data_IF_645802178327
#
_entry.id   IF_645802178327
#
_cell.length_a   1.000
_cell.length_b   1.000
_cell.length_c   1.000
_cell.angle_alpha   90.00
_cell.angle_beta   90.00
_cell.angle_gamma   90.00
#
_symmetry.space_group_name_H-M   'P 1'
#
loop_
_entity.id
_entity.type
_entity.pdbx_description
1 polymer ?
#
# COMPACT_ATOMS: atom_id res chain seq x y z
N UNK A 1 -13.47 -8.61 9.54
CA UNK A 1 -11.96 -7.96 9.61
C UNK A 1 -12.24 -6.64 10.13
N UNK A 2 -11.61 -6.43 11.44
CA UNK A 2 -11.27 -4.84 10.92
C UNK A 2 -11.12 -3.70 10.30
N UNK A 3 -11.61 -2.95 10.43
CA UNK A 3 -11.41 -1.65 9.21
C UNK A 3 -10.30 -0.74 10.12
N UNK A 4 -9.56 0.32 9.23
CA UNK A 4 -8.76 1.07 10.06
C UNK A 4 -9.44 2.14 10.38
N UNK A 5 -9.24 2.18 11.33
CA UNK A 5 -9.71 3.54 12.13
C UNK A 5 -8.88 4.78 11.76
N UNK A 6 -9.28 5.58 11.09
CA UNK A 6 -8.40 6.57 9.94
C UNK A 6 -8.01 7.81 11.32
N UNK A 7 -9.18 8.19 12.01
CA UNK A 7 -9.11 9.35 13.41
C UNK A 7 -7.84 8.75 14.04
N UNK A 8 -8.02 7.43 14.58
CA UNK A 8 -6.74 6.78 15.19
C UNK A 8 -5.30 6.77 15.17
N UNK A 9 -5.53 6.39 13.80
CA UNK A 9 -4.09 6.23 12.80
C UNK A 9 -3.65 8.07 12.79
N UNK A 10 -4.06 9.13 12.86
CA UNK A 10 -3.87 10.54 12.35
C UNK A 10 -3.43 10.84 13.94
N UNK A 11 -4.38 10.28 15.12
CA UNK A 11 -4.23 10.89 16.11
C UNK A 11 -2.84 10.52 16.94
N UNK A 12 -2.53 9.05 16.80
CA UNK A 12 -1.60 8.45 16.72
C UNK A 12 0.30 8.75 16.26
N UNK A 13 0.00 9.15 15.02
CA UNK A 13 1.16 9.96 14.28
C UNK A 13 1.11 11.27 14.74
N UNK A 14 0.04 12.18 15.10
CA UNK A 14 0.79 13.45 15.53
C UNK A 14 0.65 13.64 16.90
N UNK A 15 0.64 12.24 17.86
CA UNK A 15 1.46 11.85 18.82
C UNK A 15 3.35 11.78 18.86
N UNK A 16 3.58 11.28 17.64
CA UNK A 16 5.18 10.88 17.71
C UNK A 16 5.83 12.34 17.54
N UNK A 17 7.28 11.82 17.37
CA UNK A 17 8.10 12.92 17.47
C UNK A 17 8.39 13.03 15.84
N UNK A 18 8.88 14.22 15.17
CA UNK A 18 9.39 14.56 14.15
C UNK A 18 10.15 13.66 13.03
N UNK A 19 11.14 13.25 14.02
CA UNK A 19 11.88 12.08 13.04
C UNK A 19 10.95 10.85 12.98
N UNK A 20 9.90 10.79 13.34
CA UNK A 20 8.65 9.49 12.88
C UNK A 20 9.10 9.16 11.89
N UNK A 21 9.38 8.03 10.97
CA UNK A 21 9.20 7.74 9.62
C UNK A 21 8.07 6.93 9.30
N UNK A 22 7.69 7.07 8.71
CA UNK A 22 6.11 6.46 8.14
C UNK A 22 6.12 5.71 6.54
N UNK A 23 5.75 4.68 6.58
CA UNK A 23 5.59 3.60 5.24
C UNK A 23 4.39 3.56 5.36
N UNK A 24 3.45 3.18 4.00
CA UNK A 24 2.52 2.82 3.66
C UNK A 24 2.41 2.21 2.61
N UNK A 25 1.75 1.06 2.43
CA UNK A 25 2.24 0.32 1.31
C UNK A 25 0.80 -1.18 1.29
N UNK A 26 0.98 -1.95 0.42
CA UNK A 26 -0.34 -2.68 0.26
C UNK A 26 0.22 -3.97 -0.72
N UNK A 27 -0.23 -4.93 -0.44
CA UNK A 27 -0.08 -6.02 -1.09
C UNK A 27 -1.97 -6.93 -1.61
N UNK A 28 -1.76 -7.93 -2.30
CA UNK A 28 -3.18 -8.48 -2.95
C UNK A 28 -2.80 -9.91 -2.99
N UNK A 29 -4.14 -10.90 -2.75
CA UNK A 29 -4.02 -11.94 -3.28
C UNK A 29 -5.06 -12.65 -3.59
N UNK A 30 -5.11 -13.11 -4.89
CA UNK A 30 -5.98 -13.83 -5.62
C UNK A 30 -6.57 -15.06 -5.05
N UNK A 31 -7.64 -15.31 -4.87
CA UNK A 31 -8.05 -16.72 -4.71
C UNK A 31 -10.14 -16.62 -4.87
N UNK A 32 -9.88 -17.90 -5.33
CA UNK A 32 -11.83 -18.61 -5.98
C UNK A 32 -12.42 -18.76 -4.69
N UNK A 33 -13.65 -18.59 -5.14
CA UNK A 33 -14.93 -19.00 -3.91
C UNK A 33 -15.70 -18.92 -5.32
N UNK A 34 -16.50 -20.27 -4.71
CA UNK A 34 -17.09 -21.09 -5.99
C UNK A 34 -16.69 -20.67 -7.38
N UNK A 35 -17.36 -20.66 -8.29
CA UNK A 35 -17.38 -20.58 -9.69
C UNK A 35 -16.59 -18.47 -9.79
N UNK A 36 -16.15 -17.88 -9.18
CA UNK A 36 -16.19 -16.58 -9.39
C UNK A 36 -14.61 -16.64 -8.42
N UNK A 37 -13.51 -15.35 -9.16
CA UNK A 37 -12.53 -15.41 -8.32
C UNK A 37 -12.71 -13.72 -7.54
N UNK A 38 -12.06 -13.43 -6.36
CA UNK A 38 -11.67 -12.69 -5.81
C UNK A 38 -10.26 -12.53 -5.46
N UNK A 39 -10.10 -10.98 -4.63
CA UNK A 39 -9.09 -10.56 -4.21
C UNK A 39 -8.85 -9.95 -2.91
N UNK A 40 -7.86 -10.65 -1.93
CA UNK A 40 -7.72 -9.49 -0.98
C UNK A 40 -6.92 -8.37 -1.07
N UNK A 41 -7.21 -7.54 -0.58
CA UNK A 41 -6.23 -6.62 -0.61
C UNK A 41 -5.62 -5.99 0.83
N UNK A 42 -4.58 -6.56 1.25
CA UNK A 42 -4.20 -5.63 2.72
C UNK A 42 -3.13 -4.49 2.31
N UNK A 43 -3.62 -3.41 3.45
CA UNK A 43 -3.39 -2.37 3.79
C UNK A 43 -2.47 -1.89 4.36
N UNK A 44 -1.42 -1.46 4.39
CA UNK A 44 -0.72 -1.76 5.92
C UNK A 44 -0.20 0.14 5.95
N UNK A 45 -0.03 0.61 7.49
CA UNK A 45 0.58 1.92 7.75
C UNK A 45 1.80 1.05 8.66
N UNK A 46 2.88 1.50 8.56
CA UNK A 46 3.91 1.52 9.24
C UNK A 46 4.58 2.34 9.86
N UNK A 47 4.07 2.90 11.24
CA UNK A 47 4.80 3.88 11.60
C UNK A 47 5.92 3.43 12.87
N UNK A 48 7.63 4.04 11.74
CA UNK A 48 8.51 3.94 12.32
C UNK A 48 8.90 4.94 13.74
N UNK A 49 8.64 4.20 15.27
CA UNK A 49 8.89 5.48 16.25
C UNK A 49 10.36 6.03 15.99
N UNK A 50 10.56 7.62 16.01
CA UNK A 50 11.65 8.07 15.89
C UNK A 50 12.80 7.51 14.80
N UNK A 51 12.25 7.06 13.67
CA UNK A 51 12.79 6.33 12.94
C UNK A 51 13.91 5.08 13.43
N UNK A 52 13.59 4.44 14.12
CA UNK A 52 14.60 3.57 14.74
C UNK A 52 14.10 2.93 16.37
N UNK A 53 13.13 3.10 16.50
CA UNK A 53 12.51 2.70 17.99
C UNK A 53 11.02 1.94 18.10
N UNK A 54 11.57 1.15 17.13
CA UNK A 54 10.38 -0.06 16.97
C UNK A 54 9.24 0.61 16.16
N UNK A 55 8.14 -0.14 15.86
CA UNK A 55 7.34 0.16 14.62
C UNK A 55 5.63 -0.10 15.32
N UNK A 56 4.77 0.81 15.24
CA UNK A 56 3.48 0.59 15.01
C UNK A 56 2.83 0.23 13.80
N UNK A 57 1.68 -0.90 13.53
CA UNK A 57 1.41 -1.19 12.41
C UNK A 57 -0.18 -1.49 12.38
N UNK A 58 -0.66 -0.29 11.47
CA UNK A 58 -1.89 -0.57 11.45
C UNK A 58 -2.30 -1.03 10.22
N UNK A 59 -2.99 -2.28 10.14
CA UNK A 59 -3.94 -2.51 8.56
C UNK A 59 -5.18 -2.99 8.37
N UNK A 60 -5.59 -3.36 7.34
CA UNK A 60 -6.81 -3.97 7.43
C UNK A 60 -6.64 -4.74 5.58
N UNK A 61 -7.64 -5.86 5.90
CA UNK A 61 -7.76 -6.42 4.70
C UNK A 61 -9.52 -6.31 4.08
N UNK A 62 -9.27 -5.53 2.39
CA UNK A 62 -10.55 -5.21 1.78
C UNK A 62 -10.69 -6.83 1.17
N UNK A 63 -12.04 -7.24 0.71
CA UNK A 63 -12.32 -8.25 -0.15
C UNK A 63 -13.00 -7.73 -1.10
N UNK A 64 -12.74 -8.36 -2.13
CA UNK A 64 -13.37 -7.31 -4.12
C UNK A 64 -13.19 -8.49 -4.77
N UNK A 65 -14.39 -8.52 -5.64
CA UNK A 65 -14.08 -8.92 -6.50
C UNK A 65 -12.96 -8.99 -7.64
N UNK A 66 -12.51 -10.24 -8.18
CA UNK A 66 -11.42 -9.79 -8.92
C UNK A 66 -11.68 -10.20 -10.96
N UNK A 67 -11.82 -9.23 -11.78
CA UNK A 67 -12.34 -9.44 -13.18
C UNK A 67 -11.05 -9.60 -13.70
N UNK A 68 -9.80 -9.48 -13.45
CA UNK A 68 -8.66 -9.69 -14.02
C UNK A 68 -9.01 -11.47 -15.28
N UNK A 69 -9.04 -11.01 -16.45
CA UNK A 69 -8.86 -12.33 -17.53
C UNK A 69 -7.71 -13.17 -17.36
N UNK A 70 -6.85 -13.12 -17.10
CA UNK A 70 -5.53 -13.38 -17.63
C UNK A 70 -4.62 -13.37 -16.15
N UNK A 71 -4.62 -14.70 -15.28
CA UNK A 71 -3.89 -14.32 -13.92
C UNK A 71 -2.58 -14.17 -13.85
N UNK A 72 -1.51 -14.43 -15.14
CA UNK A 72 -0.09 -13.84 -15.50
C UNK A 72 -0.10 -12.67 -15.85
N UNK A 73 -1.20 -11.79 -15.53
CA UNK A 73 -1.03 -10.14 -16.02
C UNK A 73 -2.58 -9.53 -15.53
N UNK A 74 -1.81 -9.44 -14.06
CA UNK A 74 -3.08 -8.94 -13.06
C UNK A 74 -3.55 -7.71 -12.54
N UNK A 75 -3.38 -6.81 -14.18
CA UNK A 75 -3.47 -5.45 -14.01
C UNK A 75 -4.31 -4.58 -13.54
N UNK A 76 -5.39 -5.46 -13.51
CA UNK A 76 -6.39 -4.61 -12.79
C UNK A 76 -6.49 -4.92 -11.22
N UNK A 77 -6.51 -5.70 -10.88
CA UNK A 77 -5.91 -6.33 -9.17
C UNK A 77 -5.13 -5.57 -8.42
N UNK A 78 -3.58 -5.08 -9.32
CA UNK A 78 -2.55 -4.15 -9.04
C UNK A 78 -2.97 -2.99 -9.11
N UNK A 79 -3.67 -2.82 -10.11
CA UNK A 79 -3.45 -0.95 -10.16
C UNK A 79 -5.13 -0.88 -9.26
N UNK A 80 -6.14 -1.71 -8.98
CA UNK A 80 -6.82 -1.29 -7.81
C UNK A 80 -6.35 -1.32 -6.30
N UNK A 81 -4.96 -1.70 -6.23
CA UNK A 81 -4.26 -1.99 -4.94
C UNK A 81 -3.71 -0.54 -4.87
N UNK A 82 -3.15 -0.53 -6.20
CA UNK A 82 -2.34 1.22 -6.23
C UNK A 82 -3.60 2.44 -5.56
N UNK A 83 -4.55 2.54 -6.50
CA UNK A 83 -5.56 3.05 -6.34
C UNK A 83 -6.12 2.96 -4.76
N UNK A 84 -6.17 2.12 -3.91
CA UNK A 84 -6.32 2.03 -2.59
C UNK A 84 -5.41 2.79 -1.98
N UNK A 85 -4.01 2.33 -2.10
CA UNK A 85 -2.96 3.40 -1.28
C UNK A 85 -3.04 4.60 -1.50
N UNK A 86 -3.38 5.00 -2.61
CA UNK A 86 -3.13 6.50 -2.79
C UNK A 86 -4.54 6.76 -1.88
N UNK A 87 -5.34 6.46 -2.00
CA UNK A 87 -6.64 6.94 -1.34
C UNK A 87 -6.36 6.88 0.29
N UNK A 88 -6.01 5.98 0.77
CA UNK A 88 -5.17 5.69 2.59
C UNK A 88 -3.99 6.97 2.48
N UNK A 89 -2.93 7.03 1.97
CA UNK A 89 -2.51 8.64 1.87
C UNK A 89 -2.95 9.93 1.79
N UNK A 90 -3.48 10.25 1.22
CA UNK A 90 -4.34 11.06 0.84
C UNK A 90 -5.55 11.85 2.15
N UNK A 91 -5.98 10.25 3.08
CA UNK A 91 -6.97 10.55 3.95
C UNK A 91 -6.04 10.43 5.21
N UNK A 92 -4.71 10.59 5.00
CA UNK A 92 -4.02 10.66 6.32
C UNK A 92 -2.70 11.90 5.66
N UNK A 93 -2.99 13.11 4.86
CA UNK A 93 -2.11 13.78 3.98
C UNK A 93 -2.03 14.72 5.25
N UNK A 94 -2.93 15.44 5.47
CA UNK A 94 -2.73 16.39 7.05
C UNK A 94 -1.37 16.15 8.43
N UNK A 95 -1.74 14.81 8.24
CA UNK A 95 -1.04 14.05 9.50
C UNK A 95 0.50 13.57 9.15
N UNK A 96 0.93 13.78 7.77
CA UNK A 96 2.39 13.29 6.85
C UNK A 96 2.86 14.64 6.17
N UNK A 97 2.39 15.65 6.66
CA UNK A 97 2.98 17.00 6.28
C UNK A 97 4.27 17.14 7.18
N UNK A 98 5.43 17.15 6.74
CA UNK A 98 6.76 17.83 7.34
C UNK A 98 7.30 16.18 7.76
N UNK A 99 6.84 15.40 7.52
CA UNK A 99 7.27 13.82 8.14
C UNK A 99 8.04 13.06 6.94
N UNK A 100 8.63 12.38 7.25
CA UNK A 100 9.55 11.22 5.89
C UNK A 100 8.74 10.43 5.64
N UNK A 101 7.51 10.07 4.87
CA UNK A 101 6.71 9.23 3.91
C UNK A 101 7.19 8.00 2.59
N UNK A 102 7.28 7.39 3.30
CA UNK A 102 7.43 6.34 1.88
C UNK A 102 6.47 5.33 1.64
N UNK A 103 6.13 5.49 0.31
CA UNK A 103 4.88 4.53 -0.42
C UNK A 103 5.74 2.72 -0.71
N UNK A 104 5.49 2.31 -0.59
CA UNK A 104 5.59 0.79 -1.08
C UNK A 104 4.95 0.26 -1.54
N UNK A 105 5.00 -0.18 -2.94
CA UNK A 105 4.48 -0.69 -4.05
C UNK A 105 4.98 -2.29 -4.17
N UNK A 106 4.22 -3.69 -3.92
CA UNK A 106 4.33 -5.00 -3.67
C UNK A 106 4.33 -5.76 -5.37
N UNK A 107 5.32 -4.84 -6.18
CA UNK A 107 5.07 -5.16 -7.76
C UNK A 107 6.85 -5.31 -7.72
N UNK A 108 6.58 -6.17 -8.44
CA UNK A 108 8.82 -6.58 -9.23
C UNK A 108 8.63 -5.82 -10.62
N UNK A 109 9.51 -4.91 -10.78
CA UNK A 109 10.11 -4.58 -12.06
C UNK A 109 10.34 -5.62 -13.45
N UNK A 110 11.01 -7.01 -12.55
CA UNK A 110 11.67 -7.83 -13.35
C UNK A 110 10.49 -8.19 -14.26
N UNK A 111 10.63 -8.67 -15.75
CA UNK A 111 10.19 -9.23 -16.80
C UNK A 111 8.71 -10.56 -16.29
N UNK A 112 9.74 -11.42 -15.73
CA UNK A 112 10.28 -13.05 -15.56
C UNK A 112 8.41 -12.89 -14.20
N UNK A 113 8.39 -11.48 -13.40
CA UNK A 113 7.08 -11.52 -12.83
C UNK A 113 5.84 -10.90 -13.54
N UNK A 114 4.44 -11.98 -13.09
CA UNK A 114 3.52 -10.62 -13.45
C UNK A 114 2.65 -9.43 -13.22
N UNK A 115 3.64 -9.11 -11.99
CA UNK A 115 3.11 -7.54 -11.09
C UNK A 115 4.16 -6.53 -12.47
N UNK A 116 5.16 -6.65 -13.70
CA UNK A 116 5.75 -6.07 -13.99
C UNK A 116 5.11 -5.42 -15.02
N UNK A 117 4.02 -6.04 -14.95
CA UNK A 117 3.21 -5.20 -16.43
C UNK A 117 2.79 -3.76 -15.97
N UNK A 118 2.61 -3.27 -14.99
CA UNK A 118 2.29 -2.74 -14.25
C UNK A 118 2.62 -0.99 -13.80
N UNK A 119 4.39 -1.86 -14.00
CA UNK A 119 5.89 -0.54 -13.60
C UNK A 119 4.87 0.09 -13.30
N UNK A 120 5.34 0.70 -14.05
CA UNK A 120 5.41 2.42 -14.92
C UNK A 120 4.16 2.77 -14.82
N UNK A 121 3.06 2.43 -14.95
CA UNK A 121 1.34 3.11 -14.35
C UNK A 121 1.50 3.55 -13.04
N UNK A 122 1.93 2.40 -12.54
CA UNK A 122 1.38 2.25 -11.43
C UNK A 122 2.46 3.72 -10.25
N UNK A 123 3.83 3.66 -10.63
CA UNK A 123 4.83 4.53 -10.38
C UNK A 123 4.15 5.87 -10.54
N UNK A 124 3.96 6.16 -12.09
CA UNK A 124 3.69 7.13 -12.20
C UNK A 124 2.34 7.58 -11.84
N UNK A 125 1.19 6.83 -10.93
CA UNK A 125 -0.02 7.29 -10.96
C UNK A 125 0.51 7.50 -9.33
N UNK A 126 1.12 7.03 -8.76
CA UNK A 126 1.83 7.28 -7.43
C UNK A 126 2.32 8.49 -6.99
N UNK A 127 3.45 9.05 -8.21
CA UNK A 127 4.20 10.15 -8.44
C UNK A 127 2.80 11.32 -9.05
N UNK A 128 2.08 11.42 -9.69
CA UNK A 128 1.09 12.30 -10.02
C UNK A 128 0.43 12.74 -8.83
N UNK A 129 -0.50 11.73 -7.63
CA UNK A 129 -1.60 11.66 -6.99
C UNK A 129 -0.87 12.00 -5.56
N UNK A 130 0.20 11.53 -5.13
CA UNK A 130 0.72 11.58 -3.23
C UNK A 130 2.03 12.33 -3.95
N UNK A 131 3.02 13.21 -5.04
CA UNK A 131 3.88 13.28 -5.15
C UNK A 131 5.28 13.21 -4.34
N UNK A 132 5.34 11.86 -4.27
CA UNK A 132 5.68 10.42 -3.68
C UNK A 132 6.60 9.77 -4.59
N UNK A 133 7.99 9.39 -4.60
CA UNK A 133 8.39 8.12 -5.69
C UNK A 133 8.36 6.84 -4.99
N UNK A 134 7.39 6.33 -5.13
CA UNK A 134 7.29 5.09 -4.81
C UNK A 134 8.47 3.51 -4.73
N UNK A 135 8.28 3.02 -3.39
CA UNK A 135 9.39 2.21 -3.92
C UNK A 135 8.81 0.68 -4.21
N UNK A 136 9.85 0.11 -5.41
CA UNK A 136 9.03 -1.16 -5.90
C UNK A 136 10.18 -2.46 -5.09
N UNK A 137 9.39 -3.83 -5.28
CA UNK A 137 11.08 -4.65 -5.10
C UNK A 137 11.64 -4.34 -5.24
N UNK A 138 12.76 -5.15 -4.96
CA UNK A 138 13.10 -5.91 -3.92
C UNK A 138 12.86 -4.63 -2.29
N UNK A 139 13.18 -3.35 -2.99
CA UNK A 139 13.17 -2.31 -1.25
C UNK A 139 11.39 -2.00 -0.96
N UNK A 140 10.25 -2.56 -1.64
CA UNK A 140 9.27 -2.26 -0.71
C UNK A 140 8.82 -3.57 0.05
N UNK A 141 8.37 -2.91 1.60
CA UNK A 141 8.44 -4.51 2.67
C UNK A 141 7.00 -3.80 3.41
N UNK A 142 6.24 -3.13 3.41
CA UNK A 142 5.44 -1.96 4.30
C UNK A 142 4.39 -3.36 4.26
N UNK A 143 3.98 -3.96 3.20
CA UNK A 143 2.84 -4.68 3.53
C UNK A 143 3.16 -6.23 3.96
N UNK A 144 4.27 -6.55 4.09
CA UNK A 144 5.01 -7.38 5.28
C UNK A 144 5.45 -7.43 6.42
N UNK A 145 5.29 -6.34 6.42
CA UNK A 145 5.38 -5.92 8.12
C UNK A 145 4.86 -6.41 9.19
#
# INVERSE_FOLDING_TARGET
MKKLDIDEVKAFIEAQSPETKIYIGGDSERFPIGNDWYADYTLAIVVHIDGKHGAKVFGEVQRERDWDQKKNRPRMRLMNEVYKIAELYHKLHDVLEDRQVEIHLDINPDERYGSSCVVQEAVGYIRGMCNVVPMVKPRAFAASY
#
